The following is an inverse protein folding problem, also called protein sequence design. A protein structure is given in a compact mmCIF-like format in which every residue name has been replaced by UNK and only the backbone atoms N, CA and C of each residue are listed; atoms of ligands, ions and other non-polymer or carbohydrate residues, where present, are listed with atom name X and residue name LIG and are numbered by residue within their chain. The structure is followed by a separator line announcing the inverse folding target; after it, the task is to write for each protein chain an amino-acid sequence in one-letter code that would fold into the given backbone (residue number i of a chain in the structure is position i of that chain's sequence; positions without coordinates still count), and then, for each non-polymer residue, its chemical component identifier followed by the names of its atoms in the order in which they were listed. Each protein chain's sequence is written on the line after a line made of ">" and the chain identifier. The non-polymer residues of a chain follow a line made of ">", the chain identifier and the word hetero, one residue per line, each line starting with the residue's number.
data_IF_235299624617
#
_entry.id   IF_235299624617
#
_cell.length_a   1.000
_cell.length_b   1.000
_cell.length_c   1.000
_cell.angle_alpha   90.00
_cell.angle_beta   90.00
_cell.angle_gamma   90.00
#
_symmetry.space_group_name_H-M   'P 1'
#
loop_
_entity.id
_entity.type
_entity.pdbx_description
1 polymer ?
#
# COMPACT_ATOMS: atom_id res chain seq x y z
N UNK A 1 -8.17 -13.73 -11.43
CA UNK A 1 -7.22 -13.76 -10.76
C UNK A 1 -7.43 -12.14 -10.13
N UNK A 2 -8.31 -11.86 -8.85
CA UNK A 2 -8.32 -10.60 -8.58
C UNK A 2 -6.91 -9.68 -7.82
N UNK A 3 -6.53 -8.27 -8.36
CA UNK A 3 -5.29 -7.91 -8.26
C UNK A 3 -5.40 -7.70 -6.79
N UNK A 4 -4.21 -8.35 -6.24
CA UNK A 4 -4.05 -8.28 -4.40
C UNK A 4 -3.22 -6.43 -4.45
N UNK A 5 -4.12 -5.94 -4.34
CA UNK A 5 -3.52 -4.56 -3.97
C UNK A 5 -3.70 -4.16 -2.66
N UNK A 6 -2.42 -3.07 -2.53
CA UNK A 6 -2.49 -3.14 -0.71
C UNK A 6 -2.57 -1.65 -0.64
N UNK A 7 -3.64 -1.65 0.46
CA UNK A 7 -4.75 -0.46 1.30
C UNK A 7 -3.67 0.09 2.21
N UNK A 8 -3.08 1.37 2.47
CA UNK A 8 -2.70 1.66 3.25
C UNK A 8 -3.98 2.39 4.16
N UNK A 9 -4.28 2.05 5.12
CA UNK A 9 -6.12 2.69 5.55
C UNK A 9 -5.27 2.95 7.31
N UNK A 10 -6.40 3.90 7.90
CA UNK A 10 -5.89 4.31 9.03
C UNK A 10 -6.62 3.21 10.00
N UNK A 11 -5.60 3.02 11.28
CA UNK A 11 -5.85 2.11 12.30
C UNK A 11 -6.29 2.19 13.63
N UNK A 12 -6.88 1.86 14.93
CA UNK A 12 -6.65 2.64 16.25
C UNK A 12 -5.38 2.96 16.28
N UNK A 13 -4.11 2.45 16.30
CA UNK A 13 -2.75 1.91 16.53
C UNK A 13 -1.89 3.03 15.18
N UNK A 14 -2.44 3.89 14.91
CA UNK A 14 -1.82 4.37 13.59
C UNK A 14 -2.38 4.24 12.54
N UNK A 15 -1.57 3.18 11.28
CA UNK A 15 -1.71 2.96 10.14
C UNK A 15 -0.91 1.63 9.96
N UNK A 16 -2.67 0.75 8.94
CA UNK A 16 -2.37 -0.65 8.44
C UNK A 16 -2.28 -0.85 7.14
N UNK A 17 -1.37 -1.83 7.17
CA UNK A 17 -1.43 -1.90 5.34
C UNK A 17 -2.16 -3.35 5.07
N UNK A 18 -3.48 -3.36 4.52
CA UNK A 18 -4.37 -4.36 4.12
C UNK A 18 -4.78 -4.84 2.58
N UNK A 19 -4.04 -5.79 2.61
CA UNK A 19 -4.54 -6.64 1.26
C UNK A 19 -5.60 -6.62 0.28
N UNK A 20 -6.18 -6.24 -0.36
CA UNK A 20 -7.31 -6.19 -1.15
C UNK A 20 -8.33 -7.62 -1.30
N UNK A 21 -9.59 -7.94 -0.15
CA UNK A 21 -9.58 -8.97 -0.08
C UNK A 21 -9.36 -10.04 0.73
N UNK A 22 -8.45 -8.89 1.97
CA UNK A 22 -7.98 -9.56 3.25
C UNK A 22 -8.45 -9.37 4.48
N UNK A 23 -9.44 -9.97 5.31
CA UNK A 23 -10.18 -9.35 6.40
C UNK A 23 -9.70 -8.92 7.48
N UNK A 24 -7.96 -9.29 7.71
CA UNK A 24 -6.87 -8.77 8.44
C UNK A 24 -5.83 -7.72 7.99
N UNK A 25 -5.57 -6.68 8.94
CA UNK A 25 -4.17 -5.80 8.43
C UNK A 25 -2.91 -6.79 7.60
N UNK A 26 -2.02 -6.63 7.52
CA UNK A 26 -0.72 -7.58 7.29
C UNK A 26 -0.04 -7.15 8.22
N UNK A 27 0.12 -5.69 8.50
CA UNK A 27 1.02 -5.22 9.50
C UNK A 27 0.35 -3.89 9.70
N UNK A 28 0.82 -3.31 11.21
CA UNK A 28 0.21 -2.17 11.51
C UNK A 28 1.59 -1.04 12.03
N UNK A 29 1.87 0.00 11.27
CA UNK A 29 2.69 0.81 11.98
C UNK A 29 1.93 2.22 12.76
N UNK A 30 3.08 2.98 13.07
CA UNK A 30 2.79 4.20 14.33
C UNK A 30 2.82 5.21 13.27
N UNK A 31 3.51 5.45 11.80
CA UNK A 31 3.12 6.31 10.89
C UNK A 31 2.68 5.96 9.56
N UNK A 32 1.78 6.99 8.64
CA UNK A 32 1.51 7.07 7.47
C UNK A 32 2.65 6.13 6.57
N UNK A 33 3.73 7.16 6.81
CA UNK A 33 4.78 6.95 5.88
C UNK A 33 5.44 5.71 5.77
N UNK A 34 5.77 5.13 7.18
CA UNK A 34 6.17 3.44 7.17
C UNK A 34 5.49 2.64 6.68
N UNK A 35 3.92 2.76 6.59
CA UNK A 35 3.15 2.04 6.31
C UNK A 35 3.15 2.12 4.73
N UNK A 36 3.18 3.27 4.29
CA UNK A 36 3.57 3.45 2.27
C UNK A 36 4.67 2.80 1.98
N UNK A 37 5.94 2.80 2.76
CA UNK A 37 7.01 1.83 2.36
C UNK A 37 7.01 0.58 2.40
N UNK A 38 6.07 0.01 3.08
CA UNK A 38 5.71 -1.33 3.40
C UNK A 38 4.95 -1.61 2.42
N UNK A 39 3.89 -1.17 2.48
CA UNK A 39 2.61 -1.61 0.87
C UNK A 39 3.25 -1.39 -0.25
N UNK A 40 4.35 -0.50 -0.40
CA UNK A 40 5.11 -0.26 -2.32
C UNK A 40 6.27 -1.64 -1.82
N UNK A 41 7.02 -2.24 -0.74
CA UNK A 41 7.46 -3.11 -1.01
C UNK A 41 6.82 -4.47 -1.41
N UNK A 42 5.61 -4.09 -0.74
CA UNK A 42 4.45 -5.81 -0.90
C UNK A 42 3.85 -5.62 -2.76
N UNK A 43 3.60 -4.48 -3.30
CA UNK A 43 2.49 -4.30 -4.08
C UNK A 43 3.90 -4.31 -5.74
N UNK A 44 4.63 -4.20 -5.35
CA UNK A 44 5.94 -4.09 -6.18
C UNK A 44 6.54 -5.55 -6.49
N UNK A 45 6.71 -6.56 -5.07
CA UNK A 45 6.80 -8.03 -5.22
C UNK A 45 5.49 -8.69 -5.33
N UNK A 46 3.81 -8.01 -5.60
CA UNK A 46 2.81 -8.61 -6.02
C UNK A 46 2.44 -8.31 -7.65
N UNK A 47 3.33 -7.42 -8.07
CA UNK A 47 2.98 -6.45 -9.43
C UNK A 47 1.63 -6.16 -9.08
N UNK A 48 1.24 -5.39 -8.11
CA UNK A 48 0.12 -4.93 -7.71
C UNK A 48 0.13 -3.05 -7.05
N UNK A 49 -1.19 -2.94 -6.81
CA UNK A 49 -0.97 -1.60 -7.03
C UNK A 49 -1.57 -1.15 -5.14
N UNK A 50 -0.93 -0.08 -5.00
CA UNK A 50 -0.25 0.75 -3.69
C UNK A 50 -2.65 1.87 -3.39
N UNK A 51 -2.85 1.66 -2.37
CA UNK A 51 -3.76 2.71 -2.40
C UNK A 51 -3.67 3.39 -0.93
N UNK A 52 -3.26 4.73 -0.94
CA UNK A 52 -3.00 5.12 0.01
C UNK A 52 -4.59 6.12 0.74
N UNK A 53 -4.89 5.74 2.07
CA UNK A 53 -6.22 6.55 2.41
C UNK A 53 -5.32 7.63 3.12
N UNK A 54 -6.82 8.80 3.34
CA UNK A 54 -6.51 9.46 4.17
C UNK A 54 -6.62 9.72 5.65
N UNK A 55 -6.78 9.97 6.41
CA UNK A 55 -7.45 10.26 7.87
C UNK A 55 -8.88 9.73 7.43
N UNK A 56 -9.67 10.47 6.50
CA UNK A 56 -10.93 10.50 6.28
C UNK A 56 -11.52 9.04 5.71
N UNK A 57 -10.31 8.22 5.91
CA UNK A 57 -10.60 7.15 4.73
C UNK A 57 -10.92 7.30 3.46
N UNK A 58 -10.91 8.16 2.67
CA UNK A 58 -10.58 8.57 1.20
C UNK A 58 -9.47 8.18 0.26
N UNK A 59 -9.38 7.57 -0.61
CA UNK A 59 -8.01 6.96 -1.07
C UNK A 59 -7.44 9.12 -1.78
N UNK A 60 -6.22 9.04 -1.16
CA UNK A 60 -6.00 10.10 -1.56
C UNK A 60 -4.59 10.41 -2.35
N UNK A 61 -4.14 9.55 -2.15
CA UNK A 61 -2.85 8.86 -3.26
C UNK A 61 -2.33 7.46 -3.86
N UNK A 62 -1.59 6.63 -5.01
CA UNK A 62 -1.30 5.47 -5.15
C UNK A 62 -0.53 5.03 -5.95
N UNK A 63 0.26 4.16 -6.01
CA UNK A 63 1.10 3.65 -7.70
C UNK A 63 0.71 2.20 -7.78
N UNK A 64 1.16 2.48 -9.24
CA UNK A 64 0.84 0.95 -9.95
C UNK A 64 1.98 0.23 -10.02
N UNK A 65 2.12 -1.22 -9.90
CA UNK A 65 3.17 -1.93 -10.29
C UNK A 65 3.08 -2.76 -11.08
N UNK A 66 1.96 -2.95 -11.58
CA UNK A 66 1.26 -4.05 -12.24
C UNK A 66 1.45 -3.64 -13.48
N UNK A 67 2.82 -4.42 -14.12
CA UNK A 67 3.11 -3.91 -15.83
C UNK A 67 3.83 -2.81 -16.26
N UNK A 68 4.73 -2.05 -15.40
CA UNK A 68 5.46 -1.23 -16.18
C UNK A 68 6.90 -1.70 -16.64
N UNK A 69 7.08 -1.74 -17.61
CA UNK A 69 8.69 -1.89 -17.81
C UNK A 69 9.83 -1.42 -17.21
N UNK A 70 9.63 0.00 -16.63
CA UNK A 70 10.66 0.69 -16.18
C UNK A 70 10.15 1.26 -14.79
N UNK A 71 10.80 0.30 -13.69
CA UNK A 71 10.46 0.90 -12.76
C UNK A 71 11.56 1.86 -12.51
N UNK A 72 11.05 2.92 -11.82
CA UNK A 72 11.84 4.24 -11.99
C UNK A 72 12.89 4.18 -10.62
N UNK A 73 13.99 3.58 -11.29
CA UNK A 73 15.35 3.41 -9.60
C UNK A 73 15.30 5.06 -9.12
N UNK A 74 14.20 5.30 -7.82
CA UNK A 74 14.90 5.86 -7.14
C UNK A 74 16.14 6.00 -6.77
N UNK A 75 17.11 6.56 -6.93
CA UNK A 75 18.25 7.44 -6.50
C UNK A 75 18.01 8.37 -5.70
N UNK A 76 18.59 7.15 -4.25
CA UNK A 76 19.04 8.12 -3.45
C UNK A 76 20.15 9.08 -3.10
#
# INVERSE_FOLDING_TARGET
>A
MSKKNQHVVPHSDGWAVKGAGNSKATAVYGTQKETIARAEVIAKNQRADTKIHGADGRIRAGNSYGNDPCPPRDKK
#
